data_IF_587086858535
#
_entry.id   IF_587086858535
#
_cell.length_a   1.000
_cell.length_b   1.000
_cell.length_c   1.000
_cell.angle_alpha   90.00
_cell.angle_beta   90.00
_cell.angle_gamma   90.00
#
_symmetry.space_group_name_H-M   'P 1'
#
loop_
_entity.id
_entity.type
_entity.pdbx_description
1 polymer ?
#
# COMPACT_ATOMS: atom_id res chain seq x y z
N UNK A 1 -9.29 -69.96 -32.12
CA UNK A 1 -7.85 -69.23 -31.53
C UNK A 1 -7.65 -67.87 -32.46
N UNK A 2 -8.16 -67.06 -31.64
CA UNK A 2 -7.96 -65.69 -31.95
C UNK A 2 -7.46 -64.68 -30.08
N UNK A 3 -6.58 -64.10 -30.68
CA UNK A 3 -6.07 -63.37 -29.40
C UNK A 3 -5.95 -62.36 -29.14
N UNK A 4 -7.10 -61.53 -28.04
CA UNK A 4 -7.52 -60.22 -27.51
C UNK A 4 -5.68 -59.66 -27.78
N UNK A 5 -5.67 -58.46 -28.04
CA UNK A 5 -4.61 -57.08 -27.58
C UNK A 5 -5.18 -56.37 -26.77
N UNK A 6 -4.89 -56.36 -25.80
CA UNK A 6 -5.08 -54.96 -24.98
C UNK A 6 -3.96 -54.13 -24.83
N UNK A 7 -4.30 -52.88 -25.48
CA UNK A 7 -3.06 -52.40 -25.38
C UNK A 7 -3.28 -51.09 -23.94
N UNK A 8 -2.59 -51.18 -22.89
CA UNK A 8 -2.09 -50.51 -22.35
C UNK A 8 -2.25 -49.14 -22.55
N UNK A 9 -2.97 -48.20 -22.94
CA UNK A 9 -2.56 -46.56 -23.07
C UNK A 9 -2.07 -46.13 -21.78
N UNK A 10 -0.47 -45.48 -21.13
CA UNK A 10 -0.26 -45.05 -20.34
C UNK A 10 -0.07 -43.36 -20.69
N UNK A 11 -1.53 -42.71 -20.45
CA UNK A 11 -1.87 -41.28 -20.33
C UNK A 11 -0.94 -40.63 -19.40
N UNK A 12 0.36 -40.17 -19.93
CA UNK A 12 0.87 -39.65 -18.75
C UNK A 12 0.25 -38.25 -18.68
N UNK A 13 -0.30 -37.50 -17.42
CA UNK A 13 -1.04 -36.81 -16.93
C UNK A 13 -0.06 -35.46 -16.73
N UNK A 14 0.56 -34.74 -17.28
CA UNK A 14 1.40 -33.79 -17.28
C UNK A 14 0.38 -32.83 -16.28
N UNK A 15 0.80 -32.97 -14.97
CA UNK A 15 0.43 -32.21 -13.95
C UNK A 15 1.32 -30.67 -13.98
N UNK A 16 1.12 -29.93 -15.02
CA UNK A 16 1.41 -28.43 -14.88
C UNK A 16 1.01 -27.66 -13.54
N UNK A 17 1.97 -28.07 -12.75
CA UNK A 17 2.20 -27.10 -11.69
C UNK A 17 2.31 -25.69 -11.66
N UNK A 18 1.18 -25.06 -11.59
CA UNK A 18 0.89 -23.52 -11.44
C UNK A 18 1.70 -22.84 -10.39
N UNK A 19 3.12 -22.45 -11.17
CA UNK A 19 3.87 -21.99 -10.21
C UNK A 19 3.66 -20.95 -9.23
N UNK A 20 3.89 -21.54 -7.63
CA UNK A 20 3.22 -19.83 -6.64
C UNK A 20 4.17 -18.96 -7.11
N UNK A 21 3.55 -18.00 -7.35
CA UNK A 21 3.66 -16.69 -7.88
C UNK A 21 4.10 -15.74 -6.74
N UNK A 22 5.40 -15.72 -6.02
CA UNK A 22 6.16 -15.20 -5.04
C UNK A 22 5.26 -13.66 -4.95
N UNK A 23 4.51 -13.58 -3.87
CA UNK A 23 3.38 -12.31 -3.65
C UNK A 23 4.08 -11.50 -3.05
N UNK A 24 4.74 -10.48 -3.56
CA UNK A 24 5.23 -9.11 -3.20
C UNK A 24 4.97 -8.29 -2.60
N UNK A 25 5.70 -7.34 -1.84
CA UNK A 25 4.98 -6.57 -0.97
C UNK A 25 3.98 -5.12 -1.92
N UNK A 26 4.18 -5.50 -3.37
CA UNK A 26 3.03 -4.81 -4.01
C UNK A 26 1.68 -5.18 -4.22
N UNK A 27 1.45 -6.62 -3.92
CA UNK A 27 0.28 -7.34 -3.36
C UNK A 27 -0.97 -6.77 -2.58
N UNK A 28 -0.13 -6.53 -1.57
CA UNK A 28 -0.94 -5.63 -0.36
C UNK A 28 -1.52 -4.52 -0.67
N UNK A 29 -1.61 -4.25 -2.02
CA UNK A 29 -2.47 -2.86 -2.99
C UNK A 29 -2.96 -3.36 -3.75
N UNK A 30 -4.58 -2.79 -3.66
CA UNK A 30 -5.28 -2.98 -5.16
C UNK A 30 -4.73 -2.12 -6.44
N UNK A 31 -5.49 -2.30 -7.47
CA UNK A 31 -4.91 -2.01 -8.40
C UNK A 31 -5.06 -0.20 -8.80
N UNK A 32 -6.08 0.21 -8.01
CA UNK A 32 -6.52 1.36 -8.00
C UNK A 32 -5.75 2.24 -6.87
N UNK A 33 -5.09 1.61 -5.84
CA UNK A 33 -4.34 2.23 -5.57
C UNK A 33 -2.64 2.36 -5.49
N UNK A 34 -2.51 1.41 -6.39
CA UNK A 34 -1.04 1.66 -7.36
C UNK A 34 -1.38 2.59 -7.97
N UNK A 35 -2.33 2.94 -8.57
CA UNK A 35 -1.84 4.66 -9.56
C UNK A 35 -1.69 5.46 -8.83
N UNK A 36 -0.63 5.90 -9.38
CA UNK A 36 -0.20 7.23 -8.60
C UNK A 36 -1.41 8.49 -8.99
N UNK A 37 -1.94 8.89 -8.61
CA UNK A 37 -3.14 9.32 -8.41
C UNK A 37 -3.71 9.80 -7.64
N UNK A 38 -4.80 10.94 -7.82
CA UNK A 38 -5.93 10.98 -6.29
C UNK A 38 -7.53 10.76 -7.16
N UNK A 39 -7.39 10.02 -8.11
CA UNK A 39 -8.61 9.79 -8.54
C UNK A 39 -9.65 8.83 -8.19
N UNK A 40 -8.87 7.71 -7.32
CA UNK A 40 -10.10 6.47 -6.36
C UNK A 40 -9.83 6.92 -5.05
N UNK A 41 -9.45 8.19 -4.68
CA UNK A 41 -9.71 8.62 -3.19
C UNK A 41 -10.04 9.82 -2.84
N UNK A 42 -10.76 10.30 -4.38
CA UNK A 42 -11.20 12.02 -4.42
C UNK A 42 -12.46 12.39 -3.19
N UNK A 43 -12.74 11.42 -2.59
CA UNK A 43 -14.05 11.61 -1.45
C UNK A 43 -13.45 11.48 0.04
N UNK A 44 -11.84 11.45 -0.16
CA UNK A 44 -11.24 11.90 1.65
C UNK A 44 -10.53 13.29 1.78
N UNK A 45 -11.35 13.71 0.43
CA UNK A 45 -10.67 15.61 0.16
C UNK A 45 -11.37 16.24 0.23
N UNK A 46 -11.43 17.70 1.21
CA UNK A 46 -12.66 18.64 1.05
C UNK A 46 -13.11 18.94 -0.11
N UNK A 47 -14.44 19.06 0.13
CA UNK A 47 -15.27 19.09 -1.16
C UNK A 47 -15.02 17.86 -2.19
N UNK A 48 -14.35 17.02 -2.27
CA UNK A 48 -14.34 16.01 -3.08
C UNK A 48 -13.25 16.60 -4.55
N UNK A 49 -12.24 17.71 -3.68
CA UNK A 49 -10.84 18.56 -4.55
C UNK A 49 -9.90 18.00 -4.28
N UNK A 50 -8.81 17.52 -4.94
CA UNK A 50 -7.48 16.64 -4.10
C UNK A 50 -6.95 18.02 -4.94
N UNK A 51 -5.97 17.81 -4.21
CA UNK A 51 -4.36 18.50 -4.21
C UNK A 51 -3.78 17.87 -5.88
N UNK A 52 -3.51 19.41 -6.12
CA UNK A 52 -2.85 19.06 -7.73
C UNK A 52 -1.38 19.06 -7.94
N UNK A 53 -1.04 17.96 -7.86
CA UNK A 53 0.90 17.41 -7.67
C UNK A 53 1.37 18.30 -8.93
N UNK A 54 0.85 18.92 -9.73
CA UNK A 54 1.45 20.07 -10.66
C UNK A 54 1.33 21.39 -9.94
N UNK A 55 1.11 21.88 -8.90
CA UNK A 55 1.33 22.80 -7.59
C UNK A 55 2.25 22.73 -6.71
N UNK A 56 2.71 21.19 -7.22
CA UNK A 56 4.39 21.39 -5.76
C UNK A 56 5.43 21.78 -6.65
N UNK A 57 6.36 22.28 -6.60
CA UNK A 57 7.56 22.53 -6.83
C UNK A 57 8.30 21.12 -7.42
N UNK A 58 8.64 20.89 -8.81
CA UNK A 58 9.18 19.45 -9.71
C UNK A 58 10.51 18.93 -9.04
N UNK A 59 11.44 20.00 -8.04
CA UNK A 59 12.73 19.89 -7.20
C UNK A 59 11.95 18.79 -6.34
N UNK A 60 10.78 18.48 -5.69
CA UNK A 60 10.18 17.88 -4.51
C UNK A 60 10.01 16.17 -5.06
N UNK A 61 9.60 16.23 -6.81
CA UNK A 61 9.59 14.98 -7.10
C UNK A 61 8.33 14.25 -6.87
N UNK A 62 6.72 15.26 -6.70
CA UNK A 62 5.56 14.88 -5.93
C UNK A 62 5.12 13.90 -6.55
N UNK A 63 3.91 12.67 -5.46
CA UNK A 63 3.40 12.00 -5.63
C UNK A 63 2.20 11.81 -5.40
N UNK A 64 1.02 11.18 -5.47
CA UNK A 64 0.11 11.02 -5.21
C UNK A 64 -0.10 9.54 -4.90
N UNK A 65 -0.06 9.26 -3.24
CA UNK A 65 -0.75 7.88 -3.01
C UNK A 65 -1.97 7.80 -2.80
N UNK A 66 -2.78 7.03 -3.25
CA UNK A 66 -4.35 6.54 -2.96
C UNK A 66 -4.37 5.38 -1.34
N UNK A 67 -5.45 5.56 -0.62
CA UNK A 67 -5.08 4.58 0.27
C UNK A 67 -6.91 3.94 0.99
N UNK A 68 -7.49 3.07 1.40
CA UNK A 68 -9.20 3.13 1.20
C UNK A 68 -9.11 4.13 1.68
N UNK A 69 -8.94 5.06 3.07
CA UNK A 69 -9.17 5.62 4.16
C UNK A 69 -8.24 7.14 4.11
N UNK A 70 -6.87 7.55 3.45
CA UNK A 70 -6.66 8.56 3.49
C UNK A 70 -5.96 8.47 2.01
N UNK A 71 -5.50 9.50 1.91
CA UNK A 71 -4.63 10.12 0.37
C UNK A 71 -3.24 10.81 0.96
N UNK A 72 -2.12 10.45 0.49
CA UNK A 72 -0.77 11.09 1.05
C UNK A 72 -0.14 11.57 -0.35
N UNK A 73 0.30 13.18 -0.42
CA UNK A 73 0.93 13.66 -1.51
C UNK A 73 2.33 13.69 -0.54
N UNK A 74 2.97 12.59 -1.45
CA UNK A 74 4.39 12.46 -1.24
C UNK A 74 5.44 13.08 -1.78
N UNK A 75 6.88 13.42 -0.83
CA UNK A 75 8.21 13.70 -1.60
C UNK A 75 8.98 13.32 -1.83
N UNK A 76 9.17 12.47 -3.23
CA UNK A 76 10.43 11.90 -3.66
C UNK A 76 11.96 11.96 -2.95
N UNK A 77 12.13 13.54 -3.09
CA UNK A 77 13.06 13.69 -2.35
C UNK A 77 13.34 14.27 -1.42
N UNK A 78 12.42 14.84 -0.69
CA UNK A 78 12.82 14.30 1.09
C UNK A 78 12.19 12.87 1.66
N UNK A 79 11.83 11.92 0.53
CA UNK A 79 11.71 10.96 1.31
C UNK A 79 10.44 10.75 2.49
N UNK A 80 9.48 11.90 2.42
CA UNK A 80 8.31 12.05 3.34
C UNK A 80 7.39 12.57 2.92
N UNK A 81 5.97 12.29 3.49
CA UNK A 81 4.62 13.24 3.35
C UNK A 81 4.84 14.02 3.40
N UNK A 82 4.17 15.42 1.94
CA UNK A 82 4.70 16.98 2.15
C UNK A 82 2.75 16.97 3.14
N UNK A 83 2.04 16.41 2.33
CA UNK A 83 0.47 16.09 2.89
C UNK A 83 -0.35 14.94 3.35
N UNK A 84 -0.89 14.65 4.54
CA UNK A 84 -1.84 13.58 4.63
C UNK A 84 -3.30 14.22 4.87
N UNK A 85 -4.12 13.42 3.82
CA UNK A 85 -5.33 13.96 4.09
C UNK A 85 -6.06 12.43 4.52
N UNK A 86 -7.02 13.02 5.81
CA UNK A 86 -8.33 11.79 6.18
C UNK A 86 -9.49 12.62 6.55
N UNK A 87 -10.43 11.98 6.31
CA UNK A 87 -11.89 12.16 6.93
C UNK A 87 -11.92 11.45 7.75
N UNK A 88 -12.76 11.70 8.62
CA UNK A 88 -12.56 11.30 9.99
C UNK A 88 -14.27 11.33 10.62
N UNK A 89 -14.49 10.41 10.09
CA UNK A 89 -16.22 10.54 10.83
C UNK A 89 -16.62 9.20 11.75
N UNK A 90 -17.82 9.45 12.20
CA UNK A 90 -18.45 8.30 13.33
C UNK A 90 -18.73 6.60 12.73
N UNK A 91 -18.83 6.88 11.63
CA UNK A 91 -19.05 5.60 10.93
C UNK A 91 -17.50 4.63 10.69
N UNK A 92 -16.50 5.67 10.28
CA UNK A 92 -15.38 4.87 9.99
C UNK A 92 -14.92 4.70 11.13
N UNK A 93 -14.81 5.09 12.49
CA UNK A 93 -14.27 5.12 13.56
C UNK A 93 -15.64 3.56 14.51
N UNK A 94 -16.32 3.49 13.72
CA UNK A 94 -17.16 2.35 14.39
C UNK A 94 -16.47 1.40 13.74
N UNK A 95 -16.66 1.29 12.14
CA UNK A 95 -16.00 0.13 11.41
C UNK A 95 -14.53 -0.16 11.80
N UNK A 96 -13.78 0.69 12.23
CA UNK A 96 -12.57 0.18 12.88
C UNK A 96 -12.43 -0.26 14.23
N UNK A 97 -13.24 -0.18 14.67
CA UNK A 97 -13.52 -1.14 16.45
C UNK A 97 -12.78 -2.28 16.40
N UNK A 98 -11.83 -2.42 17.07
CA UNK A 98 -11.03 -3.72 17.04
C UNK A 98 -9.89 -3.72 16.14
N UNK A 99 -10.02 -3.38 15.23
CA UNK A 99 -8.07 -3.00 14.83
C UNK A 99 -7.16 -2.82 15.87
N UNK A 100 -6.39 -3.95 15.60
CA UNK A 100 -4.94 -3.52 16.33
C UNK A 100 -3.92 -3.00 15.60
N UNK A 101 -3.27 -2.13 16.29
CA UNK A 101 -1.84 -1.32 15.82
C UNK A 101 -0.68 -2.60 15.76
N UNK A 102 -0.36 -2.98 14.73
CA UNK A 102 0.38 -3.97 14.31
C UNK A 102 2.18 -3.72 14.95
N UNK A 103 2.73 -2.23 14.81
CA UNK A 103 3.81 -2.00 14.59
C UNK A 103 4.70 -2.46 13.37
N UNK A 104 4.14 -3.34 12.43
CA UNK A 104 4.84 -3.63 10.91
C UNK A 104 4.82 -2.22 10.24
N UNK A 105 6.37 -1.44 10.40
CA UNK A 105 6.82 -0.44 9.65
C UNK A 105 7.27 -1.61 8.30
N UNK A 106 6.73 -1.17 7.19
CA UNK A 106 7.63 -1.32 5.75
C UNK A 106 7.94 -0.17 4.75
N UNK A 107 8.66 -0.03 3.91
CA UNK A 107 8.89 0.99 3.01
C UNK A 107 7.62 0.71 1.76
N UNK A 108 7.37 1.57 1.87
CA UNK A 108 5.88 1.66 0.47
C UNK A 108 6.04 1.16 -0.72
N UNK A 109 6.52 -0.40 -1.63
CA UNK A 109 6.35 -0.63 -2.57
C UNK A 109 6.32 -0.28 -3.31
N UNK A 110 4.98 1.02 -3.60
CA UNK A 110 4.31 1.65 -4.66
C UNK A 110 5.67 2.70 -5.36
N UNK A 111 6.40 2.95 -4.11
CA UNK A 111 7.50 4.07 -4.56
C UNK A 111 8.56 3.57 -4.90
N UNK A 112 9.58 4.06 -5.92
CA UNK A 112 10.70 3.15 -5.76
C UNK A 112 11.76 3.25 -5.11
N UNK A 113 12.85 2.25 -5.08
CA UNK A 113 13.61 1.79 -3.69
C UNK A 113 14.33 3.47 -3.59
N UNK A 114 14.75 4.10 -4.11
CA UNK A 114 15.91 5.41 -3.92
C UNK A 114 14.76 6.91 -3.57
N UNK A 115 13.93 6.44 -3.55
CA UNK A 115 12.76 7.69 -3.42
C UNK A 115 11.64 7.41 -2.48
N UNK A 116 11.71 5.99 -1.97
CA UNK A 116 11.27 5.36 -0.58
C UNK A 116 11.88 5.64 0.93
N UNK A 117 11.32 5.96 1.76
CA UNK A 117 11.83 6.18 3.22
C UNK A 117 11.92 4.38 3.44
N UNK A 118 13.39 3.96 3.70
CA UNK A 118 13.37 3.03 4.64
C UNK A 118 14.03 2.47 6.07
N UNK A 119 13.71 1.22 6.47
CA UNK A 119 13.39 1.66 7.81
C UNK A 119 14.94 2.11 8.39
N UNK A 120 16.04 2.03 7.83
CA UNK A 120 17.06 2.03 8.00
C UNK A 120 17.46 3.77 7.91
N UNK A 121 16.72 4.71 7.21
CA UNK A 121 16.89 6.12 7.21
C UNK A 121 16.74 6.79 8.61
N UNK A 122 15.49 6.08 9.62
CA UNK A 122 15.27 6.30 10.89
C UNK A 122 16.12 6.02 12.02
N UNK A 123 16.85 4.75 11.64
CA UNK A 123 17.91 4.57 12.43
C UNK A 123 19.55 4.83 12.80
N UNK A 124 19.27 5.55 11.51
CA UNK A 124 21.05 5.80 10.77
C UNK A 124 21.04 7.57 11.30
N UNK A 125 20.46 7.72 11.75
CA UNK A 125 20.25 9.36 12.37
C UNK A 125 20.76 9.03 13.58
N UNK A 126 21.87 10.26 14.18
CA UNK A 126 21.60 10.38 15.88
C UNK A 126 21.61 11.10 16.50
N UNK A 127 20.70 11.32 17.26
CA UNK A 127 20.08 10.33 18.52
C UNK A 127 18.61 9.68 17.24
N UNK A 128 18.59 7.89 17.28
CA UNK A 128 17.63 7.67 16.38
C UNK A 128 16.21 8.06 16.60
N UNK A 129 15.29 8.37 15.63
CA UNK A 129 14.17 8.68 15.98
C UNK A 129 13.19 7.45 15.92
N UNK A 130 12.11 8.16 16.30
CA UNK A 130 10.85 7.41 15.97
C UNK A 130 10.19 7.35 14.29
N UNK A 131 9.34 6.36 14.47
CA UNK A 131 8.41 6.39 13.23
C UNK A 131 6.98 6.50 13.25
N UNK A 132 7.01 7.97 13.95
CA UNK A 132 5.61 8.95 13.64
C UNK A 132 5.02 8.82 12.60
N UNK A 133 3.36 8.12 13.15
CA UNK A 133 2.54 7.78 12.27
C UNK A 133 1.71 9.64 11.32
N UNK A 134 1.04 9.92 10.22
CA UNK A 134 0.77 10.96 10.43
C UNK A 134 -0.85 11.07 10.13
N UNK A 135 -1.07 9.73 9.67
CA UNK A 135 -2.87 9.52 9.38
C UNK A 135 -3.11 9.68 11.74
N UNK A 136 -4.39 9.51 11.17
CA UNK A 136 -5.02 9.68 12.87
C UNK A 136 -5.22 7.71 13.30
N UNK A 137 -4.36 7.63 14.74
CA UNK A 137 -4.65 6.25 14.94
C UNK A 137 -5.70 6.04 15.70
N UNK A 138 -6.52 4.54 15.02
CA UNK A 138 -7.78 4.56 15.43
C UNK A 138 -7.90 4.06 16.65
N UNK A 139 -7.41 3.12 17.74
CA UNK A 139 -6.94 3.44 18.96
C UNK A 139 -7.06 4.64 19.60
N UNK A 140 -6.62 5.76 19.16
CA UNK A 140 -6.86 6.95 20.20
C UNK A 140 -8.08 7.71 19.90
N UNK A 141 -9.17 7.42 19.09
CA UNK A 141 -10.45 7.52 19.04
C UNK A 141 -11.38 7.03 19.81
N UNK A 142 -11.41 5.76 19.89
CA UNK A 142 -12.27 4.91 20.26
C UNK A 142 -12.63 4.69 22.07
N UNK A 143 -11.12 5.12 22.83
CA UNK A 143 -10.82 4.95 23.99
C UNK A 143 -11.38 5.96 24.83
N UNK A 144 -11.75 7.25 24.28
CA UNK A 144 -12.40 8.32 24.67
C UNK A 144 -13.75 8.77 24.25
#
# INVERSE_FOLDING_TARGET
MYLRKIAVGLSAFVLFSAGAHARGAIDLYSTQERQLSFDTCADVFPGATPIKTATVPASLKPLALCSDHFAVLYSQTSKTPLVVVERLNARQLKDAKGEERTNHFYADPRIPKGARAELSDYRGVQPAMDRGHQKYPVRTILNT
#
